data_IF_909567595661
#
_entry.id   IF_909567595661
#
_cell.length_a   1.000
_cell.length_b   1.000
_cell.length_c   1.000
_cell.angle_alpha   90.00
_cell.angle_beta   90.00
_cell.angle_gamma   90.00
#
_symmetry.space_group_name_H-M   'P 1'
#
loop_
_entity.id
_entity.type
_entity.pdbx_description
1 polymer ?
#
# COMPACT_ATOMS: atom_id res chain seq x y z
N UNK A 1 -20.35 9.88 -14.49
CA UNK A 1 -20.31 8.55 -13.14
C UNK A 1 -19.47 8.52 -12.83
N UNK A 2 -18.33 7.86 -13.90
CA UNK A 2 -16.75 7.09 -13.92
C UNK A 2 -15.97 8.31 -13.70
N UNK A 3 -16.06 9.55 -13.85
CA UNK A 3 -15.23 10.96 -13.88
C UNK A 3 -15.10 10.80 -12.47
N UNK A 4 -16.40 10.64 -11.74
CA UNK A 4 -16.15 10.97 -10.10
C UNK A 4 -15.45 10.17 -9.49
N UNK A 5 -15.86 8.99 -9.77
CA UNK A 5 -14.79 7.70 -9.00
C UNK A 5 -13.60 7.70 -9.54
N UNK A 6 -13.15 8.73 -10.58
CA UNK A 6 -11.59 8.36 -10.94
C UNK A 6 -11.26 9.63 -10.70
N UNK A 7 -11.31 10.87 -10.66
CA UNK A 7 -10.61 11.63 -10.27
C UNK A 7 -10.04 11.86 -8.33
N UNK A 8 -9.22 12.44 -8.08
CA UNK A 8 -8.47 12.16 -7.14
C UNK A 8 -9.34 12.92 -5.93
N UNK A 9 -9.62 12.08 -4.71
CA UNK A 9 -10.55 12.51 -3.94
C UNK A 9 -9.88 13.34 -2.66
N UNK A 10 -10.23 14.33 -2.44
CA UNK A 10 -9.55 15.18 -1.26
C UNK A 10 -9.59 14.07 0.30
N UNK A 11 -8.51 14.65 0.87
CA UNK A 11 -7.72 13.99 1.82
C UNK A 11 -9.01 13.91 3.04
N UNK A 12 -9.42 15.17 3.38
CA UNK A 12 -10.65 15.06 3.99
C UNK A 12 -12.03 14.13 3.42
N UNK A 13 -12.09 13.90 2.82
CA UNK A 13 -13.34 12.46 2.69
C UNK A 13 -12.54 11.56 2.59
N UNK A 14 -11.14 10.71 1.52
CA UNK A 14 -10.57 9.58 1.58
C UNK A 14 -9.96 9.11 3.11
N UNK A 15 -9.62 10.53 3.81
CA UNK A 15 -8.82 10.02 4.98
C UNK A 15 -9.74 9.37 6.25
N UNK A 16 -11.46 10.11 6.35
CA UNK A 16 -12.34 9.46 7.13
C UNK A 16 -12.70 8.39 6.87
N UNK A 17 -13.14 8.10 5.71
CA UNK A 17 -13.34 6.87 4.98
C UNK A 17 -12.71 5.60 5.19
N UNK A 18 -11.04 5.68 5.15
CA UNK A 18 -10.27 4.85 5.43
C UNK A 18 -10.41 4.59 6.92
N UNK A 19 -9.66 5.70 7.31
CA UNK A 19 -10.11 5.69 8.99
C UNK A 19 -11.28 5.29 9.93
N UNK A 20 -12.53 5.23 9.42
CA UNK A 20 -13.68 4.23 9.58
C UNK A 20 -13.42 3.16 9.34
N UNK A 21 -12.93 2.56 8.61
CA UNK A 21 -12.71 0.96 8.25
C UNK A 21 -13.10 0.00 9.13
N UNK A 22 -11.52 1.04 10.23
CA UNK A 22 -11.24 0.09 11.68
C UNK A 22 -12.89 0.00 12.41
N UNK A 23 -13.34 1.03 12.97
CA UNK A 23 -14.26 1.04 13.99
C UNK A 23 -15.24 0.50 13.42
N UNK A 24 -15.58 0.11 11.58
CA UNK A 24 -16.89 -0.34 10.91
C UNK A 24 -16.39 -1.68 11.48
N UNK A 25 -15.53 -2.16 11.19
CA UNK A 25 -14.78 -3.80 11.24
C UNK A 25 -14.85 -4.15 12.84
N UNK A 26 -14.82 -3.35 13.98
CA UNK A 26 -14.85 -3.72 15.14
C UNK A 26 -15.81 -3.81 15.74
N UNK A 27 -16.62 -2.99 15.82
CA UNK A 27 -18.01 -2.31 15.90
C UNK A 27 -19.32 -3.12 15.27
N UNK A 28 -19.25 -3.28 14.69
CA UNK A 28 -20.55 -3.68 13.41
C UNK A 28 -19.91 -4.90 13.42
N UNK A 29 -18.63 -5.73 13.36
CA UNK A 29 -18.32 -6.96 13.00
C UNK A 29 -17.29 -7.93 14.06
N UNK A 30 -17.26 -7.12 14.91
CA UNK A 30 -16.89 -7.49 16.43
C UNK A 30 -15.57 -8.60 15.64
N UNK A 31 -14.37 -8.18 14.52
CA UNK A 31 -13.68 -8.31 13.39
C UNK A 31 -12.50 -7.86 13.57
N UNK A 32 -11.23 -8.72 14.02
CA UNK A 32 -9.58 -7.93 14.28
C UNK A 32 -9.60 -7.00 13.04
N UNK A 33 -9.31 -5.91 12.91
CA UNK A 33 -8.41 -5.58 11.53
C UNK A 33 -6.85 -6.32 11.64
N UNK A 34 -6.53 -7.29 10.73
CA UNK A 34 -4.97 -7.46 10.80
C UNK A 34 -4.44 -7.61 9.39
N UNK A 35 -3.55 -7.21 8.94
CA UNK A 35 -2.97 -7.20 7.44
C UNK A 35 -1.45 -8.12 8.27
N UNK A 36 -0.85 -7.54 8.93
CA UNK A 36 0.60 -8.57 8.84
C UNK A 36 0.54 -9.85 9.55
N UNK A 37 -1.11 -10.33 10.34
CA UNK A 37 -0.78 -11.61 11.27
C UNK A 37 -1.04 -12.42 9.78
N UNK A 38 -1.88 -11.72 8.27
CA UNK A 38 -1.67 -12.37 7.42
C UNK A 38 -0.91 -13.31 6.72
N UNK A 39 0.47 -12.55 7.32
CA UNK A 39 1.49 -13.31 6.98
C UNK A 39 1.67 -14.77 7.68
N UNK A 40 1.29 -14.82 8.91
CA UNK A 40 1.59 -15.12 9.75
C UNK A 40 0.50 -16.89 9.84
N UNK A 41 -0.67 -16.03 8.95
CA UNK A 41 -1.80 -17.43 8.46
C UNK A 41 -1.41 -18.13 7.07
N UNK A 42 -0.97 -17.44 6.07
CA UNK A 42 -0.37 -17.51 5.06
C UNK A 42 1.15 -18.80 5.21
N UNK A 43 1.67 -18.49 6.64
CA UNK A 43 3.07 -19.43 7.08
C UNK A 43 2.39 -20.44 7.51
N UNK A 44 1.48 -20.46 7.93
CA UNK A 44 0.59 -21.75 8.78
C UNK A 44 0.31 -22.70 7.85
N UNK A 45 -0.36 -21.93 7.08
CA UNK A 45 -0.83 -22.76 5.84
C UNK A 45 -0.33 -23.42 4.62
N UNK A 46 0.89 -22.56 4.19
CA UNK A 46 1.67 -23.45 3.45
C UNK A 46 3.30 -24.05 3.88
N UNK A 47 3.64 -23.59 4.83
CA UNK A 47 4.82 -24.31 5.91
C UNK A 47 4.58 -25.29 6.94
N UNK A 48 3.97 -26.47 6.74
CA UNK A 48 3.83 -27.37 8.02
C UNK A 48 5.28 -27.47 8.54
N UNK A 49 6.03 -26.52 9.21
CA UNK A 49 7.66 -26.19 9.88
C UNK A 49 6.05 -26.83 11.28
N UNK A 50 7.60 -27.58 12.20
CA UNK A 50 7.03 -28.02 13.50
C UNK A 50 7.58 -26.65 14.73
N UNK A 51 7.15 -25.42 14.23
CA UNK A 51 7.45 -24.58 15.31
C UNK A 51 5.89 -24.15 15.14
N UNK A 52 6.09 -24.06 16.98
CA UNK A 52 4.79 -23.81 18.12
C UNK A 52 4.11 -22.69 17.29
N UNK A 53 4.60 -21.54 16.97
CA UNK A 53 4.09 -20.10 16.71
C UNK A 53 2.98 -20.30 15.07
N UNK A 54 3.11 -21.32 14.69
CA UNK A 54 2.54 -21.45 13.48
C UNK A 54 1.44 -22.69 13.14
N UNK A 55 1.60 -23.39 14.86
CA UNK A 55 0.65 -24.42 14.57
C UNK A 55 -0.60 -23.83 15.46
N UNK A 56 -1.30 -23.18 14.65
CA UNK A 56 -2.80 -22.45 15.06
C UNK A 56 -3.94 -22.45 14.61
N UNK A 57 -4.97 -22.79 14.72
CA UNK A 57 -6.48 -22.84 13.78
C UNK A 57 -6.40 -21.49 13.04
N UNK A 58 -5.86 -21.14 12.10
CA UNK A 58 -5.80 -19.64 11.04
C UNK A 58 -7.20 -19.88 10.58
N UNK A 59 -7.98 -21.00 10.46
CA UNK A 59 -9.31 -20.85 9.84
C UNK A 59 -10.13 -19.85 10.57
N UNK A 60 -10.13 -19.58 11.90
CA UNK A 60 -10.69 -18.79 12.53
C UNK A 60 -10.54 -17.26 12.28
N UNK A 61 -9.41 -16.83 11.75
CA UNK A 61 -9.36 -16.00 10.88
C UNK A 61 -9.27 -15.78 9.42
N UNK A 62 -9.92 -16.63 8.97
CA UNK A 62 -10.26 -16.56 7.82
C UNK A 62 -10.87 -14.94 6.72
N UNK A 63 -11.41 -14.60 8.01
CA UNK A 63 -12.23 -13.27 7.76
C UNK A 63 -10.98 -12.12 6.90
N UNK A 64 -9.75 -12.04 7.70
CA UNK A 64 -8.90 -11.39 7.04
C UNK A 64 -8.26 -12.01 6.03
N UNK A 65 -7.62 -12.93 5.74
CA UNK A 65 -7.51 -13.24 4.37
C UNK A 65 -8.77 -12.62 3.64
N UNK A 66 -10.23 -12.79 3.73
CA UNK A 66 -11.48 -12.51 2.80
C UNK A 66 -10.69 -10.76 2.29
N UNK A 67 -10.90 -10.45 3.46
CA UNK A 67 -10.30 -8.80 3.56
C UNK A 67 -10.05 -8.47 2.37
N UNK A 68 -8.03 -9.12 2.90
CA UNK A 68 -6.56 -8.68 2.29
C UNK A 68 -7.15 -9.14 0.22
N UNK A 69 -7.97 -10.27 0.42
CA UNK A 69 -8.35 -10.31 -1.26
C UNK A 69 -9.25 -9.68 -1.69
N UNK A 70 -9.94 -8.74 -0.69
CA UNK A 70 -10.93 -7.62 -1.11
C UNK A 70 -10.13 -6.37 -1.73
N UNK A 71 -9.11 -5.74 -0.91
CA UNK A 71 -7.96 -4.96 -1.03
C UNK A 71 -7.13 -5.05 -2.62
N UNK A 72 -6.57 -6.40 -2.81
CA UNK A 72 -6.13 -6.63 -3.79
C UNK A 72 -6.84 -6.46 -4.89
N UNK A 73 -8.24 -7.32 -4.99
CA UNK A 73 -8.74 -7.30 -6.18
C UNK A 73 -9.20 -5.79 -6.19
N UNK A 74 -9.62 -4.54 -5.10
CA UNK A 74 -10.44 -3.33 -5.39
C UNK A 74 -8.87 -2.76 -6.08
N UNK A 75 -7.91 -2.63 -5.57
CA UNK A 75 -6.63 -2.53 -6.11
C UNK A 75 -6.47 -2.77 -7.67
N UNK A 76 -6.44 -3.58 -8.64
CA UNK A 76 -6.63 -4.24 -9.49
C UNK A 76 -8.02 -3.13 -10.01
N UNK A 77 -9.03 -3.45 -9.75
CA UNK A 77 -10.16 -2.72 -10.28
C UNK A 77 -9.66 -1.11 -10.57
N UNK A 78 -9.44 -0.56 -9.17
CA UNK A 78 -8.45 0.58 -9.11
C UNK A 78 -7.40 1.29 -10.49
N UNK A 79 -6.50 0.39 -10.62
CA UNK A 79 -5.47 0.66 -10.97
C UNK A 79 -5.40 0.30 -12.93
N UNK A 80 -6.83 -0.56 -13.13
CA UNK A 80 -6.90 -0.67 -14.49
C UNK A 80 -8.06 -0.18 -15.12
N UNK A 81 -9.34 0.47 -14.42
CA UNK A 81 -10.45 0.91 -14.47
C UNK A 81 -11.08 2.65 -14.00
N UNK A 82 -10.57 2.49 -12.88
CA UNK A 82 -9.96 3.91 -12.43
C UNK A 82 -8.95 4.86 -12.87
N UNK A 83 -8.07 4.56 -13.25
CA UNK A 83 -6.67 4.97 -13.76
C UNK A 83 -7.13 6.67 -14.31
N UNK A 84 -6.31 7.41 -12.93
CA UNK A 84 -6.94 8.68 -13.28
C UNK A 84 -5.30 9.37 -14.44
N UNK A 85 -5.51 9.68 -15.62
CA UNK A 85 -4.29 9.76 -16.23
C UNK A 85 -3.97 11.27 -16.41
N UNK A 86 -4.50 11.65 -15.89
CA UNK A 86 -3.87 13.21 -15.02
C UNK A 86 -2.38 12.97 -14.61
N UNK A 87 -1.41 13.30 -14.61
CA UNK A 87 -0.55 13.37 -14.01
C UNK A 87 -0.14 14.05 -12.94
N UNK A 88 0.54 14.00 -12.03
CA UNK A 88 0.34 14.25 -10.22
C UNK A 88 0.76 15.91 -10.48
N UNK A 89 0.00 16.46 -9.92
CA UNK A 89 -0.12 18.00 -9.55
C UNK A 89 1.38 18.53 -8.98
N UNK A 90 2.61 18.28 -8.61
CA UNK A 90 3.55 18.61 -8.04
C UNK A 90 3.56 20.50 -8.56
N UNK A 91 4.04 21.16 -7.11
CA UNK A 91 4.37 22.86 -7.16
C UNK A 91 5.56 23.12 -7.87
N UNK A 92 5.34 24.34 -9.04
CA UNK A 92 6.45 24.11 -9.96
C UNK A 92 8.04 24.58 -8.90
N UNK A 93 7.70 24.68 -7.92
CA UNK A 93 9.15 25.49 -6.92
C UNK A 93 10.12 24.01 -6.76
N UNK A 94 8.74 23.00 -6.45
CA UNK A 94 9.49 21.73 -6.11
C UNK A 94 9.59 20.80 -7.51
N UNK A 95 9.99 21.04 -8.38
CA UNK A 95 9.97 20.52 -9.71
C UNK A 95 11.27 21.26 -9.95
N UNK A 96 11.51 22.58 -9.45
CA UNK A 96 13.41 22.68 -9.69
C UNK A 96 13.87 22.32 -9.02
N UNK A 97 13.81 22.14 -7.36
CA UNK A 97 14.35 21.67 -6.48
C UNK A 97 14.85 19.99 -6.64
N UNK A 98 13.59 19.53 -7.01
CA UNK A 98 13.65 17.81 -8.00
C UNK A 98 14.65 17.51 -8.49
N UNK A 99 15.15 18.40 -9.70
CA UNK A 99 15.62 18.38 -10.92
C UNK A 99 17.31 18.81 -9.94
N UNK A 100 17.47 19.65 -8.99
CA UNK A 100 18.57 19.69 -8.65
C UNK A 100 19.38 18.33 -7.83
N UNK A 101 18.31 17.13 -7.52
CA UNK A 101 18.87 16.32 -6.83
C UNK A 101 18.96 14.84 -7.79
N UNK A 102 18.82 15.43 -9.09
CA UNK A 102 18.42 14.41 -10.13
C UNK A 102 17.29 13.77 -10.43
N UNK A 103 16.64 14.21 -9.82
CA UNK A 103 14.89 13.54 -10.19
C UNK A 103 14.39 14.41 -10.95
N UNK A 104 14.55 13.80 -12.51
CA UNK A 104 13.82 14.66 -13.58
C UNK A 104 12.18 13.97 -13.85
N UNK A 105 11.87 12.81 -13.59
CA UNK A 105 10.64 12.51 -13.81
C UNK A 105 9.50 12.57 -12.92
N UNK A 106 8.96 13.54 -12.81
CA UNK A 106 7.53 14.17 -12.23
C UNK A 106 6.23 13.23 -12.91
N UNK A 107 6.05 12.49 -13.59
CA UNK A 107 4.71 11.92 -14.02
C UNK A 107 3.94 11.13 -13.24
N UNK A 108 4.80 10.41 -12.51
CA UNK A 108 4.43 9.91 -11.73
C UNK A 108 4.31 9.79 -9.69
N UNK A 109 3.38 9.27 -9.50
CA UNK A 109 3.42 9.27 -7.72
C UNK A 109 5.16 8.37 -7.17
N UNK A 110 5.34 7.86 -7.95
CA UNK A 110 6.77 7.30 -6.91
C UNK A 110 7.98 8.03 -8.29
N UNK A 111 9.03 8.55 -8.09
CA UNK A 111 10.41 8.73 -8.74
C UNK A 111 11.09 7.65 -9.16
N UNK A 112 11.62 6.56 -10.28
CA UNK A 112 12.25 5.61 -10.88
C UNK A 112 13.64 5.70 -10.30
N UNK A 113 14.08 7.40 -10.30
CA UNK A 113 15.35 7.39 -10.00
C UNK A 113 15.73 7.37 -8.43
N UNK A 114 14.48 6.84 -7.67
CA UNK A 114 14.97 7.06 -6.01
C UNK A 114 14.30 5.44 -6.40
N UNK A 115 12.99 5.10 -6.65
CA UNK A 115 12.32 3.93 -6.25
C UNK A 115 12.28 2.40 -7.82
N UNK A 116 13.30 2.39 -7.86
CA UNK A 116 13.71 1.00 -8.73
C UNK A 116 14.68 0.01 -8.28
N UNK A 117 14.57 -1.24 -9.14
CA UNK A 117 15.46 -1.91 -8.98
C UNK A 117 17.35 -1.54 -9.40
N UNK A 118 17.46 -0.75 -9.91
CA UNK A 118 18.57 -0.58 -9.88
C UNK A 118 19.33 0.64 -9.38
N UNK A 119 17.88 1.23 -8.56
CA UNK A 119 18.49 2.21 -7.10
C UNK A 119 18.44 1.49 -6.37
N UNK A 120 17.94 0.33 -5.92
CA UNK A 120 18.03 -0.64 -4.93
C UNK A 120 19.83 -1.26 -4.82
N UNK A 121 20.27 -1.46 -5.44
CA UNK A 121 21.54 -1.94 -5.71
C UNK A 121 22.50 -1.20 -5.35
N UNK A 122 22.20 0.11 -6.05
CA UNK A 122 23.18 1.33 -5.93
C UNK A 122 23.02 1.61 -4.33
N UNK A 123 24.79 1.82 -3.73
CA UNK A 123 24.62 2.88 -2.65
C UNK A 123 23.97 3.11 -1.53
N UNK A 124 23.68 4.80 -2.47
CA UNK A 124 22.26 6.18 -2.11
C UNK A 124 21.23 5.42 -1.78
N UNK A 125 20.77 4.46 -3.03
CA UNK A 125 19.27 4.03 -2.89
C UNK A 125 19.19 2.68 -1.87
N UNK A 126 19.92 2.05 -1.89
CA UNK A 126 20.14 0.90 -0.69
C UNK A 126 19.70 1.74 0.71
N UNK A 127 20.93 2.70 0.88
CA UNK A 127 20.62 3.10 2.38
C UNK A 127 19.26 4.05 2.69
N UNK A 128 18.51 4.62 1.20
CA UNK A 128 17.29 5.31 1.30
C UNK A 128 16.30 4.24 1.34
N UNK A 129 16.27 2.94 0.55
CA UNK A 129 15.19 2.34 0.42
C UNK A 129 15.25 1.53 1.99
N UNK A 130 16.27 0.83 2.40
CA UNK A 130 16.49 -0.31 3.30
C UNK A 130 16.88 1.17 4.56
N UNK A 131 17.80 1.73 4.25
CA UNK A 131 18.21 2.49 5.94
C UNK A 131 16.94 3.23 6.32
N UNK A 132 16.50 4.46 5.18
CA UNK A 132 15.39 5.27 5.33
C UNK A 132 14.26 4.89 6.26
N UNK A 133 13.74 3.45 6.29
CA UNK A 133 12.81 3.01 7.09
C UNK A 133 12.81 3.06 8.52
N UNK A 134 13.97 3.06 9.07
CA UNK A 134 14.90 2.89 10.31
C UNK A 134 14.97 4.44 11.04
N UNK A 135 14.96 5.59 10.21
CA UNK A 135 15.21 7.41 10.49
C UNK A 135 13.09 7.69 10.38
#
# INVERSE_FOLDING_TARGET
MMEFLSQPWPWYVAGPIMGLTVPALLLLGNKHFGISANLRHACAACFPARIPFFRYNWKKEIWNIVFVSGILIGAVIAANLLHNPAGVKVAPALVEELSTYGINNNGGLLPPEIFSFESLFSLRGFILLVGGGFL
#
